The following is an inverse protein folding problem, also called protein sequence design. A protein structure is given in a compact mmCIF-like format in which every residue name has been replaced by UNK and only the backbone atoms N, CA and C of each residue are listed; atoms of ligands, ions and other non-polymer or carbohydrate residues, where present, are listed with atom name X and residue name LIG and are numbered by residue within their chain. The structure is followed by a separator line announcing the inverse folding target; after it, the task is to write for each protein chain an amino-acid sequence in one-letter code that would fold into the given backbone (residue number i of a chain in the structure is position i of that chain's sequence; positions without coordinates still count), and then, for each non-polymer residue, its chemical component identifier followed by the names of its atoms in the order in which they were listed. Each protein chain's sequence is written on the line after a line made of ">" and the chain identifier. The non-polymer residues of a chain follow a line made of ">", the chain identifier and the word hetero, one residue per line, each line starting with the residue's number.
data_IF_910221714819
#
_entry.id   IF_910221714819
#
_cell.length_a   1.000
_cell.length_b   1.000
_cell.length_c   1.000
_cell.angle_alpha   90.00
_cell.angle_beta   90.00
_cell.angle_gamma   90.00
#
_symmetry.space_group_name_H-M   'P 1'
#
loop_
_entity.id
_entity.type
_entity.pdbx_description
1 polymer ?
#
# COMPACT_ATOMS: atom_id res chain seq x y z
N UNK A 1 58.62 14.15 44.16
CA UNK A 1 57.93 14.58 42.53
C UNK A 1 57.13 13.96 42.64
N UNK A 2 55.58 14.59 42.49
CA UNK A 2 54.18 13.61 42.27
C UNK A 2 53.93 13.82 40.91
N UNK A 3 53.72 12.08 40.33
CA UNK A 3 53.35 11.53 39.20
C UNK A 3 52.33 12.47 39.29
N UNK A 4 51.72 13.06 37.77
CA UNK A 4 50.99 13.61 37.41
C UNK A 4 49.59 12.45 36.72
N UNK A 5 48.44 12.18 37.52
CA UNK A 5 47.84 11.12 37.11
C UNK A 5 47.36 11.45 35.71
N UNK A 6 47.70 10.57 35.21
CA UNK A 6 47.53 10.62 33.71
C UNK A 6 45.60 10.85 33.11
N UNK A 7 45.12 11.29 33.10
CA UNK A 7 43.76 11.35 33.09
C UNK A 7 43.21 10.49 31.55
N UNK A 8 43.38 9.53 31.58
CA UNK A 8 42.54 8.84 30.48
C UNK A 8 41.09 8.95 29.48
N UNK A 9 41.34 10.24 29.05
CA UNK A 9 40.15 11.10 28.00
C UNK A 9 39.76 9.88 27.28
N UNK A 10 38.26 9.75 28.14
CA UNK A 10 38.14 7.90 27.18
C UNK A 10 38.25 9.25 25.54
N UNK A 11 37.88 8.21 24.42
CA UNK A 11 37.76 9.00 23.13
C UNK A 11 36.22 9.01 22.74
N UNK A 12 35.22 9.93 23.46
CA UNK A 12 33.93 10.20 22.85
C UNK A 12 33.68 10.40 21.54
N UNK A 13 32.56 9.54 21.39
CA UNK A 13 32.15 8.95 19.35
C UNK A 13 31.78 10.17 18.67
N UNK A 14 31.21 11.30 19.49
CA UNK A 14 30.85 12.69 19.34
C UNK A 14 31.12 13.37 20.11
N UNK A 15 31.48 14.99 19.26
CA UNK A 15 32.40 15.99 20.11
C UNK A 15 31.76 17.00 19.57
N UNK A 16 31.51 18.06 21.02
CA UNK A 16 31.11 19.23 20.96
C UNK A 16 32.16 19.73 20.48
N UNK A 17 32.00 20.74 19.22
CA UNK A 17 32.88 22.01 18.71
C UNK A 17 32.22 23.54 18.21
N UNK A 18 33.27 24.32 18.25
CA UNK A 18 32.61 25.72 18.04
C UNK A 18 33.05 26.28 16.62
N UNK A 19 32.30 26.76 16.14
CA UNK A 19 32.59 27.65 15.32
C UNK A 19 32.75 29.65 14.95
N UNK A 20 33.65 30.54 15.00
CA UNK A 20 33.21 31.82 15.26
C UNK A 20 32.75 32.09 13.91
N UNK A 21 31.76 32.89 14.73
CA UNK A 21 31.09 33.90 13.56
C UNK A 21 31.72 35.42 13.07
N UNK A 22 31.17 35.83 12.47
CA UNK A 22 31.31 37.20 12.11
C UNK A 22 31.01 38.70 13.07
N UNK A 23 30.01 37.92 13.53
CA UNK A 23 29.56 38.87 14.79
C UNK A 23 30.14 38.37 15.99
N UNK A 24 30.55 37.70 16.27
CA UNK A 24 31.62 37.51 17.47
C UNK A 24 31.23 36.27 18.25
N UNK A 25 29.76 35.91 18.13
CA UNK A 25 29.61 35.14 18.46
C UNK A 25 30.19 33.74 18.12
N UNK A 26 29.73 32.55 19.03
CA UNK A 26 30.60 31.12 18.46
C UNK A 26 29.05 30.17 18.07
N UNK A 27 28.82 29.87 17.07
CA UNK A 27 28.19 28.30 16.92
C UNK A 27 28.72 26.82 17.16
N UNK A 28 27.44 26.32 17.97
CA UNK A 28 27.97 24.74 18.39
C UNK A 28 27.51 24.08 17.31
N UNK A 29 28.47 22.89 16.85
CA UNK A 29 28.35 22.16 16.27
C UNK A 29 28.76 20.86 16.64
N UNK A 30 28.31 19.52 16.42
CA UNK A 30 28.58 18.17 16.79
C UNK A 30 29.44 17.72 15.26
N UNK A 31 30.73 16.98 16.13
CA UNK A 31 31.95 16.45 15.32
C UNK A 31 32.11 15.00 15.41
N UNK A 32 31.38 14.09 14.48
CA UNK A 32 30.99 12.40 14.59
C UNK A 32 31.31 11.53 13.36
N UNK A 33 31.44 10.37 13.11
CA UNK A 33 31.54 9.50 11.93
C UNK A 33 30.31 8.98 11.89
N UNK A 34 30.02 8.30 10.53
CA UNK A 34 28.74 7.81 10.25
C UNK A 34 29.22 6.62 9.48
N UNK A 35 29.13 5.08 9.76
CA UNK A 35 29.15 3.85 8.46
C UNK A 35 29.99 2.94 9.17
N UNK A 36 29.91 1.69 8.73
CA UNK A 36 31.16 0.58 9.03
C UNK A 36 32.19 1.56 9.74
N UNK A 37 32.36 1.39 10.72
CA UNK A 37 33.86 1.70 11.46
C UNK A 37 34.58 0.42 11.55
N UNK A 38 35.42 0.32 10.18
CA UNK A 38 36.45 -0.36 10.56
C UNK A 38 37.42 -0.54 10.96
N UNK A 39 38.08 -0.14 12.65
CA UNK A 39 39.28 -0.07 12.99
C UNK A 39 39.82 -0.90 12.48
N UNK A 40 41.19 -0.70 11.65
CA UNK A 40 42.70 -0.75 11.46
C UNK A 40 43.63 -0.15 11.92
N UNK A 41 44.67 -0.30 12.17
CA UNK A 41 45.67 0.37 12.84
C UNK A 41 46.29 1.77 12.34
N UNK A 42 45.56 2.18 11.49
CA UNK A 42 46.02 3.52 11.12
C UNK A 42 44.54 4.20 10.50
N UNK A 43 43.22 3.27 10.14
CA UNK A 43 41.98 3.91 9.67
C UNK A 43 40.85 4.01 10.13
N UNK A 44 40.37 4.46 10.30
CA UNK A 44 38.97 4.70 10.92
C UNK A 44 37.64 5.45 9.22
N UNK A 45 37.19 3.48 8.76
CA UNK A 45 36.15 3.40 7.29
C UNK A 45 34.73 4.43 8.28
N UNK A 46 34.58 5.79 7.94
CA UNK A 46 33.59 6.31 8.20
C UNK A 46 33.31 7.53 7.39
N UNK A 47 32.24 8.11 7.12
CA UNK A 47 31.60 9.63 6.44
C UNK A 47 31.73 10.49 7.82
N UNK A 48 32.73 11.90 8.11
CA UNK A 48 33.05 12.34 8.94
C UNK A 48 31.52 13.35 8.75
N UNK A 49 30.61 13.85 9.06
CA UNK A 49 29.63 14.37 9.81
C UNK A 49 30.01 15.97 10.77
N UNK A 50 28.96 16.98 10.10
CA UNK A 50 28.98 17.82 11.19
C UNK A 50 27.49 18.64 11.14
N UNK A 51 27.08 18.14 12.37
CA UNK A 51 25.96 18.88 12.61
C UNK A 51 25.84 19.99 13.63
N UNK A 52 25.50 21.44 13.10
CA UNK A 52 24.92 22.64 13.28
C UNK A 52 23.92 22.66 14.23
N UNK A 53 23.98 22.84 15.60
CA UNK A 53 22.85 23.07 16.39
C UNK A 53 21.97 24.28 16.77
N UNK A 54 22.02 24.89 15.90
CA UNK A 54 21.92 25.93 16.01
C UNK A 54 21.64 26.73 16.97
N UNK A 55 22.56 26.50 18.36
CA UNK A 55 22.69 27.32 19.53
C UNK A 55 24.48 28.04 19.04
N UNK A 56 24.09 28.77 19.99
CA UNK A 56 25.28 29.94 19.70
C UNK A 56 25.47 30.93 21.52
N UNK A 57 26.84 30.87 21.71
CA UNK A 57 27.57 30.89 22.53
C UNK A 57 27.75 32.51 22.60
N UNK A 58 27.37 33.47 23.33
CA UNK A 58 27.23 35.18 23.16
C UNK A 58 28.72 35.67 24.00
N UNK A 59 29.46 36.44 23.37
CA UNK A 59 30.55 37.46 24.36
C UNK A 59 30.25 37.44 25.79
N UNK A 60 30.61 36.92 26.39
CA UNK A 60 30.62 36.86 28.08
C UNK A 60 30.88 38.09 28.69
N UNK A 61 30.22 39.20 28.66
CA UNK A 61 30.08 40.62 29.57
C UNK A 61 29.65 41.05 30.19
N UNK A 62 28.59 40.08 31.22
CA UNK A 62 27.83 40.22 32.38
C UNK A 62 27.50 39.01 32.57
N UNK A 63 27.04 38.70 33.84
CA UNK A 63 27.05 37.12 34.86
C UNK A 63 25.83 36.57 33.96
N UNK A 64 25.16 37.29 33.82
CA UNK A 64 23.82 37.03 32.82
C UNK A 64 23.96 36.38 31.74
N UNK A 65 25.03 36.59 31.13
CA UNK A 65 25.52 35.90 29.41
C UNK A 65 26.35 34.48 29.65
N UNK A 66 27.10 35.33 31.03
CA UNK A 66 27.80 33.41 31.38
C UNK A 66 26.44 32.71 31.83
N UNK A 67 25.38 32.84 32.50
CA UNK A 67 24.32 31.97 32.78
C UNK A 67 23.52 30.93 31.31
N UNK A 68 23.55 32.37 30.68
CA UNK A 68 23.08 32.01 29.38
C UNK A 68 23.82 30.83 28.52
N UNK A 69 25.10 31.19 28.08
CA UNK A 69 26.03 30.28 27.93
C UNK A 69 26.48 28.70 28.55
N UNK A 70 25.99 29.35 29.60
CA UNK A 70 25.73 27.61 30.81
C UNK A 70 24.93 27.34 30.27
N UNK A 71 23.16 27.74 30.41
CA UNK A 71 22.57 26.52 29.93
C UNK A 71 22.49 26.40 28.52
N UNK A 72 22.72 26.54 27.45
CA UNK A 72 23.15 26.76 26.04
C UNK A 72 24.05 25.58 26.04
N UNK A 73 25.24 25.36 26.56
CA UNK A 73 26.52 24.38 26.44
C UNK A 73 25.68 22.98 27.82
N UNK A 74 24.58 23.23 28.38
CA UNK A 74 23.79 22.14 29.14
C UNK A 74 23.05 21.03 28.02
N UNK A 75 22.51 22.17 27.35
CA UNK A 75 21.35 22.17 26.09
C UNK A 75 22.20 20.81 24.82
N UNK A 76 23.59 22.00 24.46
CA UNK A 76 24.52 20.94 23.70
C UNK A 76 24.78 19.49 24.16
N UNK A 77 25.17 19.61 25.27
CA UNK A 77 25.38 18.36 26.20
C UNK A 77 24.80 17.18 26.03
N UNK A 78 23.29 17.60 26.36
CA UNK A 78 21.76 16.48 26.50
C UNK A 78 22.16 16.41 24.38
N UNK A 79 22.01 17.16 23.90
CA UNK A 79 22.08 16.58 22.25
C UNK A 79 23.36 15.61 22.17
N UNK A 80 24.31 16.08 22.66
CA UNK A 80 25.82 15.05 22.00
C UNK A 80 25.53 14.05 22.86
N UNK A 81 24.80 13.98 24.29
CA UNK A 81 24.51 12.64 24.77
C UNK A 81 23.32 11.62 23.93
N UNK A 82 22.49 12.09 23.44
CA UNK A 82 21.41 11.09 22.22
C UNK A 82 21.89 11.00 21.37
N UNK A 83 22.76 12.27 20.57
CA UNK A 83 23.25 11.11 19.56
C UNK A 83 24.41 9.92 19.60
N UNK A 84 25.20 10.38 20.84
CA UNK A 84 25.65 8.95 21.27
C UNK A 84 25.27 7.96 21.24
N UNK A 85 23.96 7.67 22.16
CA UNK A 85 22.90 6.81 22.18
C UNK A 85 22.51 6.39 20.85
N UNK A 86 22.12 7.31 19.99
CA UNK A 86 22.15 6.74 18.33
C UNK A 86 22.89 6.09 17.84
N UNK A 87 24.44 6.77 17.68
CA UNK A 87 24.80 5.77 17.25
C UNK A 87 25.71 4.77 17.24
N UNK A 88 25.51 4.45 18.95
CA UNK A 88 25.55 3.43 19.49
C UNK A 88 24.64 2.37 19.30
N UNK A 89 23.53 2.56 19.19
CA UNK A 89 22.19 2.08 18.64
C UNK A 89 22.61 1.77 16.99
N UNK A 90 23.26 2.31 16.66
CA UNK A 90 23.54 1.94 14.82
C UNK A 90 24.16 1.38 14.58
N UNK A 91 25.65 1.22 15.54
CA UNK A 91 26.25 0.23 15.21
C UNK A 91 26.16 -1.06 16.07
N UNK A 92 25.28 -1.00 16.56
CA UNK A 92 24.95 -2.86 17.52
C UNK A 92 23.80 -2.96 16.50
N UNK A 93 23.02 -2.24 15.82
CA UNK A 93 22.00 -2.81 15.01
C UNK A 93 20.85 -2.63 15.73
N UNK A 94 20.54 -1.75 16.81
CA UNK A 94 19.43 -1.35 17.69
C UNK A 94 18.76 -0.75 16.95
N UNK A 95 17.57 -1.07 16.26
CA UNK A 95 16.57 -0.21 15.85
C UNK A 95 15.44 0.88 17.06
N UNK A 96 15.54 2.01 16.39
CA UNK A 96 15.12 2.86 16.92
C UNK A 96 13.90 2.65 17.82
N UNK A 97 13.92 2.44 19.33
CA UNK A 97 13.35 1.33 19.74
C UNK A 97 12.10 1.88 19.85
N UNK A 98 11.05 2.90 19.95
CA UNK A 98 10.13 3.37 20.24
C UNK A 98 9.09 2.95 18.55
N UNK A 99 9.40 3.72 17.85
CA UNK A 99 9.03 3.69 16.65
C UNK A 99 8.59 1.55 16.12
N UNK A 100 9.43 1.03 16.29
CA UNK A 100 10.11 -0.17 15.44
C UNK A 100 8.92 -1.32 16.46
N UNK A 101 8.53 -0.77 17.90
CA UNK A 101 7.77 -1.50 18.89
C UNK A 101 6.17 -1.27 18.21
N UNK A 102 5.76 -0.30 17.00
CA UNK A 102 4.80 0.02 16.70
C UNK A 102 3.87 -1.60 16.51
N UNK A 103 2.38 -1.56 16.13
CA UNK A 103 2.20 -2.21 15.89
C UNK A 103 1.70 -2.76 14.49
N UNK A 104 1.68 -3.38 13.82
CA UNK A 104 1.78 -4.03 12.23
C UNK A 104 0.30 -4.16 11.74
N UNK A 105 -0.45 -4.55 12.88
CA UNK A 105 -1.70 -4.35 12.53
C UNK A 105 -2.97 -3.19 12.83
N UNK A 106 -1.93 -2.39 13.68
CA UNK A 106 -2.82 -1.18 13.68
C UNK A 106 -2.52 -0.23 12.34
N UNK A 107 -0.91 -0.10 12.34
CA UNK A 107 -0.33 0.44 10.37
C UNK A 107 -1.84 -0.32 9.50
N UNK A 108 -1.60 -1.42 9.28
CA UNK A 108 -2.85 -2.24 8.56
C UNK A 108 -4.20 -1.92 8.63
N UNK A 109 -4.43 -1.19 9.86
CA UNK A 109 -6.14 -0.84 10.02
C UNK A 109 -6.00 0.46 9.21
N UNK A 110 -4.94 1.48 9.68
CA UNK A 110 -5.01 2.30 9.05
C UNK A 110 -4.91 2.59 7.63
N UNK A 111 -4.34 1.65 6.89
CA UNK A 111 -4.08 1.72 5.47
C UNK A 111 -5.30 1.31 5.13
N UNK A 112 -6.47 0.27 5.52
CA UNK A 112 -7.49 -0.34 5.05
C UNK A 112 -8.37 1.03 5.19
N UNK A 113 -8.67 2.09 6.29
CA UNK A 113 -9.29 3.28 5.97
C UNK A 113 -8.95 4.39 5.23
N UNK A 114 -7.68 4.41 4.71
CA UNK A 114 -7.40 5.54 3.69
C UNK A 114 -8.03 5.09 2.29
N UNK A 115 -7.72 3.43 2.25
CA UNK A 115 -8.19 2.50 1.05
C UNK A 115 -9.64 2.55 0.92
N UNK A 116 -10.25 2.59 2.22
CA UNK A 116 -12.06 2.63 2.15
C UNK A 116 -12.41 4.31 1.58
N UNK A 117 -11.71 5.23 2.04
CA UNK A 117 -11.32 6.68 1.40
C UNK A 117 -11.55 7.00 0.61
N UNK A 118 -10.48 5.96 -0.50
CA UNK A 118 -10.22 6.82 -1.86
C UNK A 118 -10.91 5.27 -2.37
N UNK A 119 -12.17 4.90 -2.17
CA UNK A 119 -12.35 3.91 -2.70
C UNK A 119 -12.32 2.82 -3.38
N UNK A 120 -11.41 2.12 -3.32
CA UNK A 120 -10.57 1.19 -3.36
C UNK A 120 -11.18 0.16 -2.71
N UNK A 121 -12.20 -0.48 -2.81
CA UNK A 121 -13.16 -1.33 -1.83
C UNK A 121 -11.98 -2.58 -2.52
N UNK A 122 -11.84 -3.08 -3.44
CA UNK A 122 -11.07 -4.52 -3.21
C UNK A 122 -9.64 -4.84 -2.45
N UNK A 123 -9.21 -3.42 -2.60
CA UNK A 123 -7.87 -3.25 -1.74
C UNK A 123 -8.07 -3.64 -0.35
N UNK A 124 -9.24 -2.62 0.05
CA UNK A 124 -9.51 -2.54 1.68
C UNK A 124 -10.04 -4.06 2.12
N UNK A 125 -11.04 -4.54 1.66
CA UNK A 125 -11.23 -6.33 1.79
C UNK A 125 -9.75 -6.89 1.67
N UNK A 126 -8.82 -6.51 0.64
CA UNK A 126 -7.61 -7.86 0.90
C UNK A 126 -6.90 -7.30 2.21
N UNK A 127 -6.52 -5.93 2.50
CA UNK A 127 -5.91 -5.83 4.00
C UNK A 127 -6.71 -6.22 5.12
N UNK A 128 -8.19 -6.23 5.15
CA UNK A 128 -9.38 -6.54 6.16
C UNK A 128 -9.03 -8.21 6.38
N UNK A 129 -8.69 -9.37 4.87
CA UNK A 129 -8.48 -10.31 4.63
C UNK A 129 -7.15 -10.32 5.33
N UNK A 130 -6.09 -9.67 5.44
CA UNK A 130 -4.62 -10.16 5.51
C UNK A 130 -4.34 -9.41 6.89
N UNK A 131 -5.26 -8.66 7.80
CA UNK A 131 -5.42 -8.48 8.98
C UNK A 131 -5.87 -9.66 9.90
N UNK A 132 -6.84 -10.28 8.99
CA UNK A 132 -7.14 -11.50 9.62
C UNK A 132 -6.42 -12.67 9.93
N UNK A 133 -5.94 -12.67 8.72
CA UNK A 133 -4.85 -13.87 8.56
C UNK A 133 -3.62 -13.95 9.88
N UNK A 134 -2.96 -12.49 9.79
CA UNK A 134 -2.16 -12.09 10.89
C UNK A 134 -2.26 -12.12 12.19
N UNK A 135 -3.66 -11.97 12.29
CA UNK A 135 -4.38 -12.04 13.66
C UNK A 135 -4.48 -13.87 14.56
N UNK A 136 -4.79 -14.62 13.75
CA UNK A 136 -4.34 -16.24 13.18
C UNK A 136 -3.57 -16.55 13.63
N UNK A 137 -2.48 -16.40 12.79
CA UNK A 137 -0.79 -16.83 12.97
C UNK A 137 0.05 -16.17 14.39
N UNK A 138 -0.40 -15.06 14.97
CA UNK A 138 0.41 -14.44 15.84
C UNK A 138 -0.30 -13.50 17.04
N UNK A 139 -1.83 -13.31 16.50
CA UNK A 139 -2.17 -12.18 17.84
C UNK A 139 -2.55 -11.35 17.15
N UNK A 140 -2.83 -10.40 18.06
CA UNK A 140 -3.67 -9.19 17.67
C UNK A 140 -2.38 -7.56 17.89
N UNK A 141 -1.06 -7.81 18.77
CA UNK A 141 0.32 -7.74 18.56
C UNK A 141 1.19 -8.32 17.67
N UNK A 142 1.76 -7.66 16.87
CA UNK A 142 3.27 -7.65 15.97
C UNK A 142 3.88 -6.58 16.06
N UNK A 143 5.39 -6.64 16.27
CA UNK A 143 5.54 -5.61 16.73
C UNK A 143 6.58 -5.36 15.14
N UNK A 144 7.14 -4.76 14.54
CA UNK A 144 7.51 -4.24 13.24
C UNK A 144 8.96 -4.72 13.26
N UNK A 145 9.58 -4.63 14.89
CA UNK A 145 10.69 -4.95 14.77
C UNK A 145 10.98 -6.34 14.71
N UNK A 146 9.90 -7.68 15.53
CA UNK A 146 10.08 -8.57 15.11
C UNK A 146 9.50 -9.40 13.95
N UNK A 147 9.72 -8.79 12.99
CA UNK A 147 9.37 -9.25 11.56
C UNK A 147 10.75 -9.36 10.80
N UNK A 148 11.68 -10.12 10.87
CA UNK A 148 12.48 -10.95 9.81
C UNK A 148 12.08 -11.85 9.20
N UNK A 149 13.06 -12.05 8.54
CA UNK A 149 13.07 -13.08 7.29
C UNK A 149 12.17 -14.42 7.90
N UNK A 150 12.71 -15.14 8.88
CA UNK A 150 11.93 -16.10 9.84
C UNK A 150 10.42 -15.92 9.68
N UNK A 151 10.18 -14.67 10.30
CA UNK A 151 8.95 -14.56 10.23
C UNK A 151 8.03 -14.59 9.09
N UNK A 152 8.19 -14.13 7.87
CA UNK A 152 7.71 -13.78 6.47
C UNK A 152 7.85 -15.09 6.03
N UNK A 153 8.85 -15.97 6.32
CA UNK A 153 9.19 -17.30 5.76
C UNK A 153 7.65 -18.15 6.66
N UNK A 154 7.36 -18.36 8.06
CA UNK A 154 6.38 -18.64 8.61
C UNK A 154 5.33 -18.22 8.25
N UNK A 155 5.01 -17.05 8.05
CA UNK A 155 3.66 -16.58 8.15
C UNK A 155 3.14 -17.02 6.61
N UNK A 156 4.16 -16.95 5.60
CA UNK A 156 3.95 -17.88 4.09
C UNK A 156 3.16 -19.54 4.06
N UNK A 157 4.03 -20.02 5.23
CA UNK A 157 3.85 -21.29 4.85
C UNK A 157 2.20 -21.56 5.75
N UNK A 158 1.81 -20.72 6.70
CA UNK A 158 0.55 -20.58 7.82
C UNK A 158 -0.15 -20.24 6.09
N UNK A 159 -0.16 -19.27 5.70
CA UNK A 159 -1.36 -18.96 4.60
C UNK A 159 -1.29 -20.23 3.38
N UNK A 160 -0.28 -20.81 3.84
CA UNK A 160 -0.57 -22.31 2.67
C UNK A 160 -1.48 -22.78 2.90
N UNK A 161 -1.40 -22.98 4.40
CA UNK A 161 -2.21 -23.87 5.16
C UNK A 161 -3.80 -23.72 5.47
N UNK A 162 -3.96 -21.95 5.33
CA UNK A 162 -4.62 -21.27 5.79
C UNK A 162 -6.37 -21.97 5.13
N UNK A 163 -7.12 -22.17 6.28
CA UNK A 163 -8.69 -22.63 5.54
C UNK A 163 -9.23 -21.12 4.56
N UNK A 164 -9.86 -21.10 4.01
CA UNK A 164 -10.81 -20.40 3.28
C UNK A 164 -11.98 -19.83 4.03
N UNK A 165 -11.71 -18.39 4.89
CA UNK A 165 -13.33 -18.04 5.31
C UNK A 165 -14.28 -17.42 4.01
N UNK A 166 -15.43 -17.45 4.92
CA UNK A 166 -16.42 -16.77 4.65
C UNK A 166 -16.98 -15.22 4.01
N UNK A 167 -17.88 -14.65 3.83
CA UNK A 167 -17.59 -13.23 3.93
C UNK A 167 -18.04 -13.17 5.37
N UNK A 168 -18.41 -14.06 6.06
CA UNK A 168 -18.56 -13.85 7.30
C UNK A 168 -17.97 -14.11 8.79
N UNK A 169 -16.79 -14.14 7.86
CA UNK A 169 -15.63 -14.99 8.99
C UNK A 169 -15.96 -16.22 9.02
N UNK A 170 -16.74 -16.93 8.88
CA UNK A 170 -17.17 -18.49 9.51
C UNK A 170 -16.08 -19.18 8.18
N UNK A 171 -15.88 -20.59 8.58
CA UNK A 171 -14.71 -21.19 7.51
C UNK A 171 -15.73 -21.73 6.87
N UNK A 172 -15.53 -21.54 5.80
CA UNK A 172 -16.25 -22.55 4.42
C UNK A 172 -15.83 -24.23 4.30
N UNK A 173 -16.60 -24.48 3.99
CA UNK A 173 -16.50 -26.02 4.22
C UNK A 173 -15.19 -25.91 2.76
N UNK A 174 -14.38 -26.67 2.91
CA UNK A 174 -14.00 -27.15 1.27
C UNK A 174 -12.66 -26.07 1.16
N UNK A 175 -11.26 -26.46 1.55
CA UNK A 175 -10.14 -26.27 0.62
C UNK A 175 -9.02 -24.57 1.44
N UNK A 176 -8.14 -24.90 0.95
CA UNK A 176 -6.99 -24.00 1.80
C UNK A 176 -6.92 -22.60 1.02
N UNK A 177 -6.60 -21.24 0.96
CA UNK A 177 -6.24 -20.22 0.22
C UNK A 177 -5.22 -20.85 -0.81
N UNK A 178 -6.09 -20.04 -1.88
CA UNK A 178 -5.09 -20.07 -2.97
C UNK A 178 -3.91 -19.50 -3.24
N UNK A 179 -3.30 -20.18 -3.88
CA UNK A 179 -1.76 -19.33 -3.95
C UNK A 179 -2.12 -17.62 -4.74
N UNK A 180 -2.89 -17.13 -5.61
CA UNK A 180 -3.17 -15.71 -5.65
C UNK A 180 -3.88 -15.17 -4.16
N UNK A 181 -4.35 -15.77 -3.35
CA UNK A 181 -4.87 -15.38 -2.58
C UNK A 181 -4.06 -14.85 -1.64
N UNK A 182 -2.27 -16.10 -1.55
CA UNK A 182 -1.45 -15.74 -0.38
C UNK A 182 -0.40 -14.92 -1.16
N UNK A 183 -0.60 -14.67 -2.52
CA UNK A 183 0.33 -13.87 -3.21
C UNK A 183 -0.44 -12.31 -3.02
N UNK A 184 -1.63 -12.05 -2.86
CA UNK A 184 -2.61 -10.48 -2.45
C UNK A 184 -2.15 -10.62 -1.18
N UNK A 185 -2.05 -11.28 -0.21
CA UNK A 185 -2.05 -11.41 1.38
C UNK A 185 -0.76 -11.01 1.85
N UNK A 186 0.07 -11.55 0.71
CA UNK A 186 1.93 -10.74 1.45
C UNK A 186 2.05 -9.69 1.12
N UNK A 187 1.57 -9.69 -0.64
CA UNK A 187 1.15 -8.34 -1.09
C UNK A 187 1.04 -7.23 0.08
N UNK A 188 0.21 -7.36 0.68
CA UNK A 188 0.09 -6.08 1.44
C UNK A 188 0.66 -6.00 2.57
N UNK A 189 1.12 -7.38 3.27
CA UNK A 189 1.89 -7.05 4.12
C UNK A 189 3.76 -6.63 3.43
N UNK A 190 4.14 -6.98 2.72
CA UNK A 190 5.37 -6.07 2.06
C UNK A 190 4.78 -4.87 1.52
N UNK A 191 4.16 -4.46 1.31
CA UNK A 191 3.40 -3.14 1.33
C UNK A 191 3.65 -2.13 2.14
N UNK A 192 2.81 -2.80 3.56
CA UNK A 192 3.46 -2.02 5.04
C UNK A 192 4.73 -2.16 5.29
N UNK A 193 5.33 -3.22 5.10
CA UNK A 193 6.84 -3.26 5.45
C UNK A 193 7.51 -2.29 4.33
N UNK A 194 7.42 -2.29 3.67
CA UNK A 194 8.27 -1.53 2.38
C UNK A 194 7.70 0.40 3.23
N UNK A 195 6.69 0.53 3.36
CA UNK A 195 6.38 1.80 3.60
C UNK A 195 7.22 2.43 5.36
N UNK A 196 6.40 1.09 6.06
CA UNK A 196 7.45 1.33 7.31
C UNK A 196 9.24 1.52 7.42
N UNK A 197 9.79 1.00 6.41
CA UNK A 197 11.17 1.49 5.99
C UNK A 197 10.99 2.90 5.92
N UNK A 198 10.71 3.08 4.75
CA UNK A 198 10.76 4.55 4.29
C UNK A 198 10.87 5.92 4.99
N UNK A 199 9.38 5.23 5.74
CA UNK A 199 9.31 6.19 7.29
C UNK A 199 10.10 5.92 8.32
N UNK A 200 10.84 5.19 8.33
CA UNK A 200 12.50 5.29 9.17
C UNK A 200 11.51 4.12 10.65
N UNK A 201 10.31 3.48 10.46
CA UNK A 201 9.94 3.11 11.55
C UNK A 201 10.73 1.51 11.62
N UNK A 202 11.12 0.90 10.82
CA UNK A 202 12.47 -0.11 10.73
C UNK A 202 13.83 0.08 9.60
N UNK A 203 14.74 0.35 10.06
CA UNK A 203 16.28 0.24 9.99
C UNK A 203 16.34 -0.63 8.69
N UNK A 204 15.99 -1.82 8.44
CA UNK A 204 16.21 -2.96 7.73
C UNK A 204 14.90 -3.38 6.99
N UNK A 205 15.12 -3.84 6.05
CA UNK A 205 13.66 -4.29 5.02
C UNK A 205 13.71 -5.94 5.08
N UNK A 206 12.98 -6.85 6.16
CA UNK A 206 13.18 -8.30 5.95
C UNK A 206 12.34 -8.80 4.47
N UNK A 207 12.02 -7.94 3.57
CA UNK A 207 11.56 -8.51 2.17
C UNK A 207 12.48 -8.58 1.02
N UNK A 208 14.10 -7.83 1.28
CA UNK A 208 14.91 -8.02 0.45
C UNK A 208 15.58 -8.83 0.50
N UNK A 209 15.57 -9.88 1.72
CA UNK A 209 16.28 -11.11 1.85
C UNK A 209 15.03 -12.29 2.05
N UNK A 210 14.09 -12.22 1.90
CA UNK A 210 12.99 -13.16 1.60
C UNK A 210 12.41 -13.45 0.06
N UNK A 211 13.09 -14.17 -0.35
CA UNK A 211 12.70 -14.61 -1.55
C UNK A 211 11.05 -15.73 -1.52
N UNK A 212 10.10 -14.73 -2.00
CA UNK A 212 8.80 -14.92 -1.83
C UNK A 212 8.48 -15.68 -3.69
N UNK A 213 9.28 -15.52 -4.32
CA UNK A 213 8.54 -16.14 -5.89
C UNK A 213 8.57 -17.22 -6.02
N UNK A 214 9.93 -17.81 -5.43
CA UNK A 214 10.36 -18.89 -5.26
C UNK A 214 9.44 -20.14 -4.43
N UNK A 215 8.50 -19.40 -3.23
CA UNK A 215 8.01 -19.96 -2.56
C UNK A 215 6.50 -20.23 -2.99
N UNK A 216 5.95 -19.31 -3.78
CA UNK A 216 4.49 -19.19 -3.95
C UNK A 216 4.23 -18.62 -5.76
N UNK A 217 3.83 -19.54 -6.21
CA UNK A 217 3.29 -19.50 -7.93
C UNK A 217 2.60 -18.86 -8.35
N UNK A 218 1.81 -17.39 -8.87
CA UNK A 218 0.95 -17.10 -9.39
C UNK A 218 0.27 -18.43 -9.85
N UNK A 219 -1.10 -18.79 -10.26
CA UNK A 219 -1.41 -19.96 -10.97
C UNK A 219 -2.46 -18.83 -11.73
N UNK A 220 -2.11 -19.24 -13.34
CA UNK A 220 -2.39 -18.67 -14.23
C UNK A 220 -4.23 -18.92 -13.76
N UNK A 221 -4.80 -17.64 -13.82
CA UNK A 221 -6.61 -17.98 -14.11
C UNK A 221 -7.02 -18.13 -15.69
N UNK A 222 -7.45 -19.67 -15.58
CA UNK A 222 -8.68 -19.53 -16.92
C UNK A 222 -9.41 -18.89 -17.12
N UNK A 223 -10.17 -18.05 -17.91
CA UNK A 223 -10.93 -16.65 -18.16
C UNK A 223 -11.80 -17.50 -18.69
N UNK A 224 -12.61 -17.66 -18.89
CA UNK A 224 -13.96 -18.15 -19.90
C UNK A 224 -14.29 -17.26 -20.75
N UNK A 225 -14.70 -17.30 -22.01
CA UNK A 225 -14.98 -16.41 -22.47
C UNK A 225 -16.48 -16.75 -23.79
N UNK A 226 -17.31 -16.12 -23.72
CA UNK A 226 -18.55 -16.75 -24.82
C UNK A 226 -17.93 -16.59 -26.44
N UNK A 227 -18.39 -17.83 -26.32
CA UNK A 227 -18.22 -18.18 -28.50
C UNK A 227 -19.73 -17.19 -28.85
N UNK A 228 -19.48 -16.83 -29.98
CA UNK A 228 -20.37 -15.91 -31.09
C UNK A 228 -21.38 -17.07 -30.68
N UNK A 229 -21.94 -18.35 -31.16
CA UNK A 229 -23.00 -19.19 -30.94
C UNK A 229 -23.28 -19.12 -29.76
N UNK A 230 -22.83 -19.20 -28.35
CA UNK A 230 -23.05 -18.92 -26.67
C UNK A 230 -23.77 -17.50 -27.14
N UNK A 231 -23.52 -16.60 -27.40
CA UNK A 231 -23.90 -15.23 -27.43
C UNK A 231 -25.21 -15.16 -28.19
N UNK A 232 -25.31 -15.95 -29.86
CA UNK A 232 -26.54 -15.68 -30.13
C UNK A 232 -27.46 -16.99 -29.61
N UNK A 233 -27.13 -17.91 -28.83
CA UNK A 233 -28.25 -18.48 -27.79
C UNK A 233 -28.61 -17.38 -26.56
N UNK A 234 -27.41 -17.11 -25.84
CA UNK A 234 -28.31 -15.96 -25.56
C UNK A 234 -28.65 -15.01 -25.42
N UNK A 235 -29.07 -14.68 -27.03
CA UNK A 235 -29.76 -13.19 -27.57
C UNK A 235 -31.36 -13.87 -27.28
N UNK A 236 -31.21 -15.45 -27.99
CA UNK A 236 -32.67 -16.16 -28.37
C UNK A 236 -33.05 -16.77 -27.07
N UNK A 237 -32.33 -16.42 -25.82
CA UNK A 237 -33.37 -16.97 -24.84
C UNK A 237 -33.87 -15.90 -23.74
N UNK A 238 -34.88 -16.04 -23.28
CA UNK A 238 -35.32 -15.19 -22.30
C UNK A 238 -34.90 -14.77 -21.15
N UNK A 239 -34.40 -13.64 -20.51
CA UNK A 239 -33.88 -12.96 -20.19
C UNK A 239 -35.49 -12.23 -19.12
N UNK A 240 -35.50 -12.84 -17.55
CA UNK A 240 -36.33 -12.17 -16.56
C UNK A 240 -35.77 -10.33 -16.61
N UNK A 241 -34.97 -10.15 -17.07
CA UNK A 241 -34.81 -8.60 -16.41
C UNK A 241 -33.99 -8.40 -17.85
N UNK A 242 -34.77 -7.78 -18.90
CA UNK A 242 -34.76 -7.28 -20.05
C UNK A 242 -33.55 -6.02 -20.16
N UNK A 243 -33.74 -5.13 -19.21
CA UNK A 243 -32.84 -3.90 -18.92
C UNK A 243 -31.10 -4.69 -18.70
N UNK A 244 -30.93 -5.84 -18.61
CA UNK A 244 -30.05 -6.20 -18.28
C UNK A 244 -29.77 -7.24 -18.94
N UNK A 245 -30.68 -7.58 -19.85
CA UNK A 245 -30.04 -8.29 -21.04
C UNK A 245 -29.33 -7.33 -21.90
N UNK A 246 -30.37 -6.29 -22.07
CA UNK A 246 -29.78 -5.26 -22.54
C UNK A 246 -28.59 -4.41 -22.77
N UNK A 247 -27.77 -4.31 -21.41
CA UNK A 247 -26.40 -3.41 -21.02
C UNK A 247 -25.82 -4.77 -20.87
N UNK A 248 -26.04 -5.98 -20.79
CA UNK A 248 -24.92 -7.03 -21.30
C UNK A 248 -24.51 -7.18 -22.50
N UNK A 249 -25.43 -7.40 -23.27
CA UNK A 249 -25.29 -7.24 -24.67
C UNK A 249 -24.58 -6.25 -25.55
N UNK A 250 -25.07 -5.22 -25.12
CA UNK A 250 -24.69 -3.69 -25.31
C UNK A 250 -22.92 -3.28 -24.88
N UNK A 251 -22.63 -4.41 -23.77
CA UNK A 251 -20.86 -4.00 -23.50
C UNK A 251 -20.07 -5.51 -23.77
N UNK A 252 -20.75 -6.32 -24.48
CA UNK A 252 -20.02 -7.56 -25.24
C UNK A 252 -20.23 -6.76 -26.44
N UNK A 253 -20.78 -6.25 -27.61
CA UNK A 253 -20.54 -5.08 -28.93
C UNK A 253 -19.71 -4.13 -28.66
N UNK A 254 -19.73 -3.51 -27.38
CA UNK A 254 -18.34 -2.54 -27.48
C UNK A 254 -17.22 -2.85 -26.03
N UNK A 255 -17.36 -3.59 -25.74
CA UNK A 255 -16.19 -3.83 -25.01
C UNK A 255 -15.72 -2.77 -23.70
N UNK A 256 -17.16 -2.47 -22.67
CA UNK A 256 -17.46 -2.18 -21.55
C UNK A 256 -16.80 -2.77 -20.49
N UNK A 257 -16.87 -2.37 -19.20
CA UNK A 257 -16.35 -2.99 -17.82
C UNK A 257 -18.12 -2.31 -17.26
N UNK A 258 -18.09 -3.58 -16.59
CA UNK A 258 -19.34 -3.17 -15.83
C UNK A 258 -19.47 -2.13 -14.97
N UNK A 259 -18.39 -1.55 -14.31
CA UNK A 259 -18.42 -0.41 -13.68
C UNK A 259 -18.47 1.00 -14.45
N UNK A 260 -18.43 0.85 -15.73
CA UNK A 260 -18.47 1.57 -16.79
C UNK A 260 -19.70 1.76 -16.99
N UNK A 261 -20.44 0.68 -17.66
CA UNK A 261 -21.60 0.77 -18.51
C UNK A 261 -22.71 1.03 -16.83
N UNK A 262 -22.26 0.64 -15.54
CA UNK A 262 -23.38 0.98 -14.29
C UNK A 262 -23.32 2.75 -14.78
N UNK A 263 -22.66 3.39 -14.67
CA UNK A 263 -22.06 4.65 -15.03
C UNK A 263 -22.28 5.80 -16.05
N UNK A 264 -23.07 4.86 -17.45
CA UNK A 264 -23.07 5.29 -18.34
C UNK A 264 -24.67 6.18 -18.39
N UNK A 265 -23.97 7.52 -19.01
CA UNK A 265 -25.38 8.30 -18.98
C UNK A 265 -25.76 8.68 -20.56
N UNK A 266 -27.35 9.48 -20.58
CA UNK A 266 -27.34 9.84 -22.05
C UNK A 266 -26.51 10.59 -22.38
N UNK A 267 -25.78 11.63 -21.86
CA UNK A 267 -25.17 12.92 -22.05
C UNK A 267 -23.69 12.21 -22.46
N UNK A 268 -23.28 10.94 -22.12
CA UNK A 268 -22.07 10.34 -22.42
C UNK A 268 -21.97 9.80 -24.10
N UNK A 269 -23.21 10.16 -24.47
CA UNK A 269 -23.42 9.35 -26.02
C UNK A 269 -23.51 10.94 -26.64
N UNK A 270 -22.76 11.15 -27.51
CA UNK A 270 -22.58 11.93 -28.38
C UNK A 270 -22.29 12.11 -30.03
N UNK A 271 -23.18 12.55 -30.54
CA UNK A 271 -23.83 12.78 -31.98
C UNK A 271 -22.60 13.14 -32.60
N UNK A 272 -22.22 12.06 -33.66
CA UNK A 272 -21.21 13.44 -35.23
C UNK A 272 -21.62 12.87 -35.84
N UNK A 273 -21.88 13.65 -36.65
CA UNK A 273 -22.29 13.61 -37.98
C UNK A 273 -24.01 12.42 -37.72
N UNK A 274 -23.26 11.54 -38.68
CA UNK A 274 -24.67 10.54 -38.35
C UNK A 274 -24.55 8.97 -37.41
N UNK A 275 -23.34 8.87 -36.88
CA UNK A 275 -22.43 8.31 -36.06
C UNK A 275 -22.50 8.49 -34.59
N UNK A 276 -22.73 7.66 -33.86
CA UNK A 276 -23.38 7.82 -32.26
C UNK A 276 -21.73 7.49 -31.72
N UNK A 277 -20.78 7.95 -30.70
CA UNK A 277 -19.84 7.78 -30.07
C UNK A 277 -20.24 7.65 -28.51
N UNK A 278 -19.13 7.21 -27.40
CA UNK A 278 -19.48 7.33 -26.17
C UNK A 278 -17.97 7.85 -25.88
N UNK A 279 -18.36 8.94 -24.58
CA UNK A 279 -17.48 9.77 -24.55
C UNK A 279 -17.49 9.60 -22.77
N UNK A 280 -16.17 8.65 -22.43
CA UNK A 280 -16.19 8.74 -20.89
C UNK A 280 -15.20 8.77 -20.21
N UNK A 281 -15.08 9.00 -19.23
CA UNK A 281 -13.72 8.60 -18.06
C UNK A 281 -13.57 6.99 -17.52
N UNK A 282 -12.78 6.80 -17.87
CA UNK A 282 -12.80 4.96 -17.66
C UNK A 282 -12.77 4.78 -15.68
N UNK A 283 -13.70 4.58 -15.05
CA UNK A 283 -13.28 4.73 -13.81
C UNK A 283 -12.43 4.19 -13.27
N UNK A 284 -11.51 2.97 -13.50
CA UNK A 284 -10.43 2.70 -13.15
C UNK A 284 -8.61 3.21 -13.18
N UNK A 285 -8.81 3.72 -14.72
CA UNK A 285 -7.37 4.23 -15.50
C UNK A 285 -7.59 6.07 -15.09
N UNK A 286 -8.69 6.05 -14.97
CA UNK A 286 -8.70 7.24 -15.30
C UNK A 286 -8.51 8.38 -16.39
N UNK A 287 -8.60 7.84 -17.74
CA UNK A 287 -8.45 7.98 -18.90
C UNK A 287 -9.80 8.33 -19.78
N UNK A 288 -9.53 8.94 -20.74
CA UNK A 288 -10.77 8.98 -21.41
C UNK A 288 -11.07 8.20 -23.06
N UNK A 289 -12.25 7.65 -23.09
CA UNK A 289 -12.36 6.67 -23.56
C UNK A 289 -13.30 7.57 -24.41
N UNK A 290 -12.73 7.22 -26.07
CA UNK A 290 -13.62 7.63 -27.34
C UNK A 290 -14.04 6.54 -27.86
N UNK A 291 -15.06 5.50 -28.09
CA UNK A 291 -15.77 4.37 -28.52
C UNK A 291 -16.71 4.52 -29.48
N UNK A 292 -16.41 4.85 -30.57
CA UNK A 292 -17.48 4.58 -31.97
C UNK A 292 -18.53 3.42 -31.46
N UNK A 293 -19.80 3.36 -31.68
CA UNK A 293 -20.88 2.91 -31.30
C UNK A 293 -21.05 2.27 -32.91
N UNK A 294 -21.42 0.54 -33.00
CA UNK A 294 -21.91 -0.08 -34.11
C UNK A 294 -23.51 0.06 -34.39
N UNK A 295 -24.21 -0.01 -35.21
CA UNK A 295 -25.42 -0.14 -34.95
C UNK A 295 -26.30 -1.31 -34.93
N UNK A 296 -25.06 -2.36 -34.72
CA UNK A 296 -25.72 -3.56 -33.91
C UNK A 296 -25.97 -3.10 -32.43
N UNK A 297 -25.38 -2.47 -31.56
CA UNK A 297 -24.91 -2.47 -30.38
C UNK A 297 -26.21 -1.03 -29.98
N UNK A 298 -26.10 0.18 -31.01
CA UNK A 298 -27.24 0.72 -30.68
C UNK A 298 -28.64 0.31 -30.46
N UNK A 299 -29.02 -1.23 -31.45
CA UNK A 299 -30.31 -2.08 -30.87
C UNK A 299 -30.12 -2.44 -29.63
N UNK A 300 -29.36 -2.36 -28.69
CA UNK A 300 -29.47 -3.00 -27.93
C UNK A 300 -29.49 -1.94 -26.31
N UNK A 301 -29.48 -0.46 -26.92
CA UNK A 301 -30.02 0.66 -26.13
C UNK A 301 -31.85 0.60 -25.78
N UNK A 302 -32.21 0.77 -24.55
CA UNK A 302 -32.93 1.09 -24.43
C UNK A 302 -33.74 2.31 -24.47
N UNK A 303 -35.08 2.23 -24.70
CA UNK A 303 -35.71 3.52 -25.41
C UNK A 303 -35.60 4.48 -24.43
N UNK A 304 -35.15 5.97 -24.76
CA UNK A 304 -34.75 7.28 -23.80
C UNK A 304 -36.37 7.58 -23.02
N UNK A 305 -36.89 8.10 -23.63
CA UNK A 305 -38.32 8.33 -23.16
C UNK A 305 -38.14 9.34 -22.40
N UNK A 306 -38.83 9.70 -21.81
CA UNK A 306 -38.44 11.29 -21.04
C UNK A 306 -37.12 10.93 -19.74
N UNK A 307 -36.15 10.20 -20.29
CA UNK A 307 -34.67 10.35 -19.35
C UNK A 307 -34.41 11.62 -19.84
N UNK A 308 -33.89 12.01 -19.15
CA UNK A 308 -32.77 13.14 -18.98
C UNK A 308 -31.42 13.13 -19.55
N UNK A 309 -30.67 13.64 -19.89
CA UNK A 309 -29.13 13.60 -19.87
C UNK A 309 -28.24 13.45 -19.06
N UNK A 310 -28.21 13.30 -18.25
CA UNK A 310 -27.80 12.93 -16.66
C UNK A 310 -28.21 11.83 -15.70
N UNK A 311 -29.45 11.19 -16.33
CA UNK A 311 -29.72 9.44 -16.17
C UNK A 311 -28.95 8.85 -16.55
N UNK A 312 -28.93 7.42 -15.58
CA UNK A 312 -27.94 6.77 -16.18
C UNK A 312 -29.09 5.93 -17.69
N UNK A 313 -28.31 5.34 -18.55
CA UNK A 313 -28.72 4.61 -19.60
C UNK A 313 -29.02 3.00 -19.04
N UNK A 314 -28.47 2.74 -18.22
CA UNK A 314 -28.65 1.43 -17.74
C UNK A 314 -28.15 1.38 -16.15
N UNK A 315 -29.93 1.19 -15.61
CA UNK A 315 -30.29 1.35 -14.53
C UNK A 315 -29.89 -0.09 -13.42
N UNK A 316 -28.46 -0.42 -13.48
CA UNK A 316 -28.55 -1.97 -12.68
C UNK A 316 -27.84 -1.54 -11.34
N UNK A 317 -28.73 -2.70 -10.85
CA UNK A 317 -28.15 -3.06 -8.99
C UNK A 317 -26.30 -3.21 -9.41
N UNK A 318 -26.55 -3.66 -8.05
CA UNK A 318 -25.18 -4.37 -7.92
C UNK A 318 -24.22 -5.12 -8.12
N UNK A 319 -22.89 -5.39 -8.90
CA UNK A 319 -22.34 -6.37 -10.13
C UNK A 319 -22.52 -8.22 -9.66
N UNK A 320 -22.69 -7.90 -7.79
CA UNK A 320 -22.89 -9.31 -7.43
C UNK A 320 -23.94 -9.97 -7.66
N UNK A 321 -25.11 -9.10 -7.89
CA UNK A 321 -26.73 -9.83 -7.84
C UNK A 321 -26.75 -9.73 -9.63
N UNK A 322 -26.22 -8.84 -10.61
CA UNK A 322 -26.07 -9.01 -11.87
C UNK A 322 -25.27 -10.37 -12.33
N UNK A 323 -24.41 -10.66 -11.78
CA UNK A 323 -23.72 -11.97 -12.19
C UNK A 323 -24.16 -13.29 -11.49
N UNK A 324 -25.19 -12.75 -10.92
CA UNK A 324 -26.06 -14.31 -10.32
C UNK A 324 -27.32 -14.34 -11.55
N UNK A 325 -28.00 -13.16 -11.90
CA UNK A 325 -29.10 -13.38 -12.74
C UNK A 325 -27.88 -13.67 -14.24
N UNK A 326 -27.30 -13.46 -14.79
CA UNK A 326 -26.21 -13.55 -15.91
C UNK A 326 -26.32 -14.84 -15.77
N UNK A 327 -25.45 -15.60 -14.40
CA UNK A 327 -25.20 -17.26 -14.50
C UNK A 327 -26.25 -18.43 -14.24
N UNK A 328 -27.82 -17.77 -14.18
CA UNK A 328 -28.96 -18.07 -14.02
C UNK A 328 -29.30 -18.03 -15.94
N UNK A 329 -29.66 -16.90 -15.96
CA UNK A 329 -29.89 -16.70 -18.20
C UNK A 329 -28.57 -17.59 -18.75
N UNK A 330 -27.65 -17.93 -18.84
CA UNK A 330 -26.65 -18.86 -19.47
C UNK A 330 -26.83 -19.93 -19.17
N UNK A 331 -27.35 -20.47 -18.14
CA UNK A 331 -27.94 -21.72 -17.54
C UNK A 331 -29.12 -22.53 -18.59
N UNK A 332 -29.99 -21.04 -18.49
CA UNK A 332 -31.33 -21.33 -19.27
C UNK A 332 -30.98 -21.58 -20.55
N UNK A 333 -29.86 -20.64 -21.29
CA UNK A 333 -29.54 -20.80 -22.49
C UNK A 333 -28.66 -22.31 -22.84
N UNK A 334 -28.81 -22.97 -21.84
CA UNK A 334 -27.70 -24.18 -22.22
C UNK A 334 -26.16 -24.15 -22.04
N UNK A 335 -25.71 -23.13 -21.54
CA UNK A 335 -24.41 -22.48 -21.40
C UNK A 335 -24.10 -23.52 -20.14
N UNK A 336 -22.67 -24.09 -20.08
CA UNK A 336 -22.23 -24.83 -18.70
C UNK A 336 -21.16 -23.83 -18.42
N UNK A 337 -20.84 -22.82 -18.66
CA UNK A 337 -19.59 -21.80 -18.70
C UNK A 337 -20.11 -21.50 -16.71
N UNK A 338 -19.07 -21.44 -16.67
CA UNK A 338 -19.06 -19.91 -15.02
C UNK A 338 -18.75 -19.02 -15.59
N UNK A 339 -20.05 -17.99 -16.05
CA UNK A 339 -20.28 -16.77 -16.97
C UNK A 339 -20.22 -15.60 -15.58
N UNK A 340 -19.73 -14.47 -15.60
CA UNK A 340 -19.49 -13.38 -15.09
C UNK A 340 -19.72 -12.06 -16.13
N UNK A 341 -20.04 -10.40 -15.73
CA UNK A 341 -19.83 -9.61 -16.84
C UNK A 341 -18.63 -9.15 -17.40
N UNK A 342 -17.86 -10.22 -16.26
CA UNK A 342 -16.29 -9.81 -17.01
C UNK A 342 -15.89 -11.17 -18.28
N UNK A 343 -16.47 -11.89 -18.15
CA UNK A 343 -16.55 -13.14 -18.94
C UNK A 343 -16.85 -12.80 -20.23
#
# INVERSE_FOLDING_TARGET
>A
MAKKKQEVKLKEPVRIRFKQLANGNQSIYLDYYTGDVIRKENYVGGKRQYEFLKLYLIPEKTREDKAKNEATLALAKAIQSKRIVELQNDAHGFQNTNKSKANVIDYLMNMRSQSKERGSLNYEKTVGNTIRELKLFRGDYIAFRDIDKDFLNSFVDFLKQAKKASKFGLLKAGGVLSNNSVIAYYGVLRTAINRAYKEGIITVNPTKEFDFASKVKAEVSRREYLTIEELKRLIGTECKYEIMKQAFLFSCLCGLRVSDIRKLKWNDLQKSGERIRIEIKMQKTKEPLYLPISDEALKWLPQQNEAKGDDLIFPLTHEGTINKILQKWAKDAGIIKHISFHT
#
